data_IF_135184320035
#
_entry.id   IF_135184320035
#
_cell.length_a   1.000
_cell.length_b   1.000
_cell.length_c   1.000
_cell.angle_alpha   90.00
_cell.angle_beta   90.00
_cell.angle_gamma   90.00
#
_symmetry.space_group_name_H-M   'P 1'
#
loop_
_entity.id
_entity.type
_entity.pdbx_description
1 polymer ?
#
# COMPACT_ATOMS: atom_id res chain seq x y z
N UNK A 1 28.82 -6.08 3.88
CA UNK A 1 29.07 -4.34 3.61
C UNK A 1 28.02 -3.52 2.91
N UNK A 2 28.21 -3.97 1.78
CA UNK A 2 27.77 -2.98 0.38
C UNK A 2 25.74 -3.04 0.69
N UNK A 3 25.37 -4.47 1.13
CA UNK A 3 24.10 -4.53 0.96
C UNK A 3 23.23 -3.77 2.07
N UNK A 4 23.49 -3.53 3.30
CA UNK A 4 23.51 -2.50 4.50
C UNK A 4 23.26 -1.43 4.35
N UNK A 5 24.23 -0.74 3.08
CA UNK A 5 24.14 0.68 2.72
C UNK A 5 23.43 0.43 1.28
N UNK A 6 23.30 -0.22 0.60
CA UNK A 6 21.97 -0.34 -0.29
C UNK A 6 20.91 -0.80 0.23
N UNK A 7 20.34 -1.40 1.20
CA UNK A 7 19.05 -1.13 1.80
C UNK A 7 18.73 -0.02 2.73
N UNK A 8 19.81 0.71 3.32
CA UNK A 8 19.88 2.21 3.83
C UNK A 8 19.15 3.40 3.05
N UNK A 9 20.36 3.09 1.83
CA UNK A 9 20.12 4.49 0.59
C UNK A 9 18.97 4.46 -0.07
N UNK A 10 18.09 3.21 0.05
CA UNK A 10 17.04 3.09 -0.66
C UNK A 10 16.01 3.16 0.17
N UNK A 11 16.05 3.05 1.52
CA UNK A 11 15.39 3.06 2.61
C UNK A 11 15.10 4.90 2.36
N UNK A 12 16.23 5.63 2.47
CA UNK A 12 16.13 6.98 2.20
C UNK A 12 15.38 7.44 1.60
N UNK A 13 15.75 6.81 -0.19
CA UNK A 13 15.30 7.36 -1.41
C UNK A 13 13.47 7.03 -1.25
N UNK A 14 13.31 6.22 -1.00
CA UNK A 14 11.55 5.68 -0.59
C UNK A 14 10.81 6.94 0.21
N UNK A 15 11.65 6.81 1.17
CA UNK A 15 11.24 7.81 1.93
C UNK A 15 11.03 9.30 1.67
N UNK A 16 12.23 9.73 0.62
CA UNK A 16 12.13 10.89 -0.18
C UNK A 16 10.97 10.95 -1.32
N UNK A 17 10.44 9.83 -1.20
CA UNK A 17 9.41 9.78 -2.53
C UNK A 17 8.27 9.28 -2.23
N UNK A 18 7.91 8.59 -0.86
CA UNK A 18 6.55 8.31 -0.14
C UNK A 18 6.71 9.01 0.81
N UNK A 19 6.50 10.68 0.93
CA UNK A 19 6.32 11.12 2.79
C UNK A 19 5.07 10.37 2.69
N UNK A 20 5.27 9.52 3.87
CA UNK A 20 4.28 8.88 5.35
C UNK A 20 4.14 9.93 6.30
N UNK A 21 2.66 10.55 6.76
CA UNK A 21 3.01 11.25 7.81
C UNK A 21 1.52 11.82 8.16
N UNK A 22 1.69 12.43 9.50
CA UNK A 22 0.15 12.53 9.97
C UNK A 22 -0.23 14.11 9.75
N UNK A 23 -1.07 14.79 9.37
CA UNK A 23 -1.70 15.79 9.16
C UNK A 23 -3.36 16.33 9.69
N UNK A 24 -2.73 16.54 11.08
CA UNK A 24 -4.07 16.78 12.35
C UNK A 24 -4.43 15.35 12.54
N UNK A 25 -5.90 14.89 11.84
CA UNK A 25 -6.41 13.57 12.02
C UNK A 25 -6.30 13.07 11.05
N UNK A 26 -5.34 12.82 9.91
CA UNK A 26 -5.56 11.91 8.95
C UNK A 26 -4.32 11.56 8.83
N UNK A 27 -4.05 10.09 8.06
CA UNK A 27 -2.54 9.72 7.70
C UNK A 27 -2.38 10.01 6.13
N UNK A 28 -1.31 10.98 5.92
CA UNK A 28 -1.17 11.38 4.78
C UNK A 28 0.07 10.44 4.16
N UNK A 29 0.21 10.61 2.43
CA UNK A 29 1.25 10.21 1.97
C UNK A 29 1.05 11.32 1.07
N UNK A 30 2.68 11.71 0.62
CA UNK A 30 3.13 12.97 0.28
C UNK A 30 1.93 13.92 0.16
N UNK A 31 1.56 14.43 1.02
CA UNK A 31 0.79 15.34 1.28
C UNK A 31 -0.84 15.46 0.70
N UNK A 32 -1.27 13.75 0.86
CA UNK A 32 -2.92 13.51 0.53
C UNK A 32 -3.35 12.76 1.46
N UNK A 33 -4.35 13.00 1.84
CA UNK A 33 -5.04 12.75 2.92
C UNK A 33 -5.88 11.21 2.50
N UNK A 34 -5.64 9.81 3.56
CA UNK A 34 -6.20 9.12 3.64
C UNK A 34 -7.53 8.91 4.61
N UNK A 35 -8.61 8.84 4.08
CA UNK A 35 -9.76 8.97 4.96
C UNK A 35 -10.73 10.08 4.59
N UNK A 36 -11.45 10.12 5.61
CA UNK A 36 -12.61 10.93 5.78
C UNK A 36 -12.89 11.09 6.83
N UNK A 37 -13.32 12.76 7.56
CA UNK A 37 -14.22 12.74 9.19
C UNK A 37 -15.62 13.05 8.54
N UNK A 38 -16.09 13.01 9.73
CA UNK A 38 -17.94 13.66 9.46
C UNK A 38 -17.65 14.81 9.22
N UNK A 39 -16.64 15.54 9.80
CA UNK A 39 -16.68 17.13 10.23
C UNK A 39 -16.08 17.89 8.37
N UNK A 40 -15.41 17.00 7.78
CA UNK A 40 -14.75 17.28 6.90
C UNK A 40 -14.69 16.61 5.20
N UNK A 41 -15.31 16.90 4.26
CA UNK A 41 -15.35 16.15 3.40
C UNK A 41 -14.08 16.33 2.18
N UNK A 42 -13.30 15.30 2.22
CA UNK A 42 -12.44 15.30 1.30
C UNK A 42 -12.70 14.70 -0.05
N UNK A 43 -12.36 15.05 -1.32
CA UNK A 43 -12.78 14.78 -2.37
C UNK A 43 -11.95 13.48 -2.38
N UNK A 44 -13.19 12.67 -3.21
CA UNK A 44 -12.42 10.67 -3.04
C UNK A 44 -11.39 11.24 -4.29
N UNK A 45 -10.91 11.83 -5.41
CA UNK A 45 -10.09 11.83 -5.95
C UNK A 45 -8.48 12.13 -5.41
N UNK A 46 -8.64 13.03 -4.19
CA UNK A 46 -7.85 12.82 -3.29
C UNK A 46 -7.52 11.82 -2.53
N UNK A 47 -8.00 10.90 -1.87
CA UNK A 47 -7.97 9.79 -1.26
C UNK A 47 -8.07 8.54 -2.03
N UNK A 48 -8.14 8.25 -3.23
CA UNK A 48 -8.06 7.58 -4.12
C UNK A 48 -6.33 7.90 -4.74
N UNK A 49 -6.19 8.94 -5.33
CA UNK A 49 -5.11 9.18 -5.46
C UNK A 49 -3.96 8.84 -3.80
N UNK A 50 -4.22 8.81 -2.63
CA UNK A 50 -3.36 8.33 -1.75
C UNK A 50 -3.19 7.36 -1.79
N UNK A 51 -4.50 6.48 -1.88
CA UNK A 51 -4.49 4.71 -2.04
C UNK A 51 -3.27 3.94 -2.98
N UNK A 52 -3.57 5.21 -4.30
CA UNK A 52 -2.83 4.76 -5.38
C UNK A 52 -1.17 4.40 -5.13
N UNK A 53 -0.75 5.42 -4.59
CA UNK A 53 0.67 6.05 -3.45
C UNK A 53 0.91 4.73 -2.97
N UNK A 54 0.11 4.70 -1.78
CA UNK A 54 0.11 3.27 -1.03
C UNK A 54 0.69 1.85 -1.82
N UNK A 55 -0.71 2.09 -2.62
CA UNK A 55 -0.19 0.84 -3.73
C UNK A 55 1.35 0.25 -4.50
N UNK A 56 1.77 2.03 -4.91
CA UNK A 56 2.45 1.89 -5.43
C UNK A 56 3.73 1.36 -4.59
N UNK A 57 4.31 2.53 -3.10
CA UNK A 57 4.79 2.27 -2.10
C UNK A 57 4.90 0.81 -1.92
N UNK A 58 3.73 -0.02 -1.15
CA UNK A 58 4.02 -1.19 -0.86
C UNK A 58 4.55 -2.03 -2.27
N UNK A 59 4.10 -1.84 -3.48
CA UNK A 59 4.68 -2.77 -4.05
C UNK A 59 6.24 -2.22 -4.52
N UNK A 60 6.86 -1.60 -4.80
CA UNK A 60 8.10 -1.21 -4.91
C UNK A 60 9.05 -1.49 -3.28
N UNK A 61 8.29 -1.39 -2.20
CA UNK A 61 8.97 -2.19 -0.92
C UNK A 61 9.10 -3.88 -1.01
N UNK A 62 8.22 -4.56 -1.52
CA UNK A 62 7.98 -6.13 -2.04
C UNK A 62 8.57 -6.25 -2.65
N UNK A 63 8.68 -5.78 -3.92
CA UNK A 63 10.11 -6.12 -5.20
C UNK A 63 11.77 -5.94 -4.50
N UNK A 64 11.93 -5.08 -3.74
CA UNK A 64 13.13 -4.76 -2.88
C UNK A 64 13.25 -5.44 -1.79
N UNK A 65 12.89 -6.11 -0.76
CA UNK A 65 12.82 -7.24 0.05
C UNK A 65 12.41 -8.43 -0.76
N UNK A 66 12.06 -8.86 -1.57
CA UNK A 66 11.73 -10.14 -2.49
C UNK A 66 10.74 -11.00 -1.98
N UNK A 67 9.74 -9.81 -1.53
CA UNK A 67 8.49 -10.60 -1.12
C UNK A 67 7.65 -10.91 -2.30
N UNK A 68 6.96 -12.23 -1.95
CA UNK A 68 6.36 -12.70 -3.15
C UNK A 68 4.72 -12.44 -2.81
N UNK A 69 4.37 -11.83 -3.66
CA UNK A 69 2.67 -12.23 -3.18
C UNK A 69 2.21 -13.25 -3.78
N UNK A 70 1.14 -14.00 -3.08
CA UNK A 70 0.74 -15.14 -3.62
C UNK A 70 -0.78 -15.00 -3.89
N UNK A 71 -1.92 -14.91 -2.86
CA UNK A 71 -3.18 -14.52 -2.71
C UNK A 71 -3.53 -13.31 -3.62
N UNK A 72 -2.82 -12.15 -3.41
CA UNK A 72 -3.75 -10.76 -3.47
C UNK A 72 -2.07 -10.23 -4.55
N UNK A 73 -2.43 -9.49 -5.74
CA UNK A 73 -1.31 -8.50 -6.21
C UNK A 73 -1.88 -7.74 -6.18
N UNK A 74 -0.87 -6.59 -6.07
CA UNK A 74 -0.91 -4.67 -6.77
C UNK A 74 -1.07 -4.62 -8.09
N UNK A 75 -2.11 -3.96 -8.20
CA UNK A 75 -2.17 -3.50 -9.46
C UNK A 75 -1.78 -1.57 -9.84
N UNK A 76 -1.00 -0.90 -8.96
CA UNK A 76 -0.79 0.60 -9.15
C UNK A 76 -1.27 1.20 -10.21
N UNK A 77 -2.40 2.09 -10.83
CA UNK A 77 -2.58 2.85 -11.72
C UNK A 77 -2.90 4.17 -11.25
N UNK A 78 -2.48 5.19 -10.48
CA UNK A 78 -2.86 6.29 -10.10
C UNK A 78 -3.79 6.17 -9.03
N UNK A 79 -5.06 7.55 -8.98
CA UNK A 79 -6.14 7.44 -8.73
C UNK A 79 -7.01 6.77 -8.84
N UNK A 80 -6.62 5.45 -9.67
CA UNK A 80 -7.24 4.44 -10.46
C UNK A 80 -7.05 2.84 -9.90
N UNK A 81 -6.19 2.93 -9.25
CA UNK A 81 -5.34 1.37 -8.68
C UNK A 81 -6.18 0.47 -8.20
N UNK A 82 -5.76 -0.93 -8.72
CA UNK A 82 -6.76 -2.47 -8.19
C UNK A 82 -5.67 -3.39 -7.45
N UNK A 83 -6.64 -3.62 -6.86
CA UNK A 83 -5.83 -5.25 -5.99
C UNK A 83 -6.40 -6.45 -6.62
N UNK A 84 -6.09 -7.32 -7.31
CA UNK A 84 -6.26 -8.66 -8.07
C UNK A 84 -6.06 -9.90 -7.49
N UNK A 85 -7.30 -10.38 -6.78
CA UNK A 85 -6.93 -11.92 -6.18
C UNK A 85 -6.78 -12.82 -6.86
N UNK A 86 -5.92 -13.51 -6.36
CA UNK A 86 -5.68 -15.16 -7.23
C UNK A 86 -6.40 -16.04 -6.60
N UNK A 87 -7.69 -16.86 -7.71
CA UNK A 87 -8.51 -17.75 -7.39
C UNK A 87 -8.04 -18.98 -8.32
N UNK A 88 -7.14 -19.66 -7.98
CA UNK A 88 -7.14 -20.59 -9.22
C UNK A 88 -6.45 -20.26 -10.67
N UNK A 89 -7.05 -20.27 -11.74
CA UNK A 89 -6.41 -19.79 -13.07
C UNK A 89 -7.26 -18.55 -13.44
N UNK A 90 -7.78 -17.96 -12.59
CA UNK A 90 -8.78 -16.39 -12.10
C UNK A 90 -8.25 -15.46 -11.41
N UNK A 91 -7.88 -14.27 -11.72
CA UNK A 91 -8.03 -13.11 -11.43
C UNK A 91 -8.97 -12.40 -11.04
N UNK A 92 -9.66 -11.81 -9.82
CA UNK A 92 -11.18 -11.31 -9.38
C UNK A 92 -10.32 -9.33 -9.21
N UNK A 93 -10.51 -8.74 -9.59
CA UNK A 93 -10.05 -7.12 -9.51
C UNK A 93 -11.13 -6.70 -8.58
N UNK A 94 -10.46 -6.05 -7.44
CA UNK A 94 -10.86 -5.05 -6.76
C UNK A 94 -10.39 -3.85 -6.81
N UNK A 95 -11.15 -2.63 -7.21
CA UNK A 95 -10.76 -1.32 -6.99
C UNK A 95 -10.39 -0.83 -5.71
N UNK A 96 -9.40 -0.34 -5.86
CA UNK A 96 -8.49 0.19 -4.44
C UNK A 96 -8.88 1.88 -4.86
N UNK A 97 -10.09 2.30 -5.15
CA UNK A 97 -10.61 3.53 -5.35
C UNK A 97 -12.37 3.44 -5.18
N UNK A 98 -12.39 4.97 -4.16
CA UNK A 98 -14.04 5.17 -4.43
C UNK A 98 -14.52 5.98 -5.22
N UNK A 99 -16.19 6.33 -4.89
CA UNK A 99 -16.61 7.25 -5.79
C UNK A 99 -17.85 7.60 -4.48
N UNK A 100 -18.16 8.91 -4.68
CA UNK A 100 -18.79 9.55 -3.48
C UNK A 100 -20.42 9.86 -4.06
N UNK A 101 -20.73 8.86 -4.51
CA UNK A 101 -22.41 8.37 -4.91
C UNK A 101 -22.76 7.86 -3.59
N UNK A 102 -24.18 8.12 -2.70
CA UNK A 102 -24.56 7.54 -2.32
C UNK A 102 -24.71 6.00 -2.38
N UNK A 103 -24.13 5.34 -0.92
CA UNK A 103 -24.25 4.28 -1.26
C UNK A 103 -24.43 3.50 0.57
N UNK A 104 -25.86 2.98 0.78
CA UNK A 104 -26.03 2.64 2.20
C UNK A 104 -25.41 1.08 2.66
N UNK A 105 -24.63 0.68 1.58
CA UNK A 105 -23.74 -0.47 2.28
C UNK A 105 -22.12 -0.38 2.17
N UNK A 106 -21.88 0.83 2.29
CA UNK A 106 -20.80 1.70 2.10
C UNK A 106 -19.67 0.98 0.58
N UNK A 107 -18.36 0.49 0.21
CA UNK A 107 -18.33 0.65 -0.82
C UNK A 107 -17.36 -0.55 -0.45
N UNK A 108 -18.32 -1.63 -0.29
CA UNK A 108 -18.05 -3.55 -0.84
C UNK A 108 -16.56 -3.66 -1.57
N UNK A 109 -16.48 -3.22 -2.65
CA UNK A 109 -15.41 -3.47 -3.51
C UNK A 109 -13.95 -2.84 -3.10
N UNK A 110 -14.11 -1.82 -2.40
CA UNK A 110 -12.91 -0.82 -1.94
C UNK A 110 -12.61 -1.32 -0.48
N UNK A 111 -13.60 -2.27 0.23
CA UNK A 111 -13.32 -3.06 1.82
C UNK A 111 -12.55 -3.70 0.98
N UNK A 112 -12.75 -4.89 0.28
CA UNK A 112 -12.29 -6.44 -0.01
C UNK A 112 -10.83 -5.76 -0.69
N UNK A 113 -10.68 -4.70 -1.65
CA UNK A 113 -9.21 -4.41 -2.35
C UNK A 113 -8.42 -3.97 -1.18
N UNK A 114 -8.95 -3.31 0.20
CA UNK A 114 -8.44 -2.72 1.36
C UNK A 114 -7.69 -3.76 2.20
N UNK A 115 -8.63 -5.25 2.10
CA UNK A 115 -8.21 -6.12 2.94
C UNK A 115 -6.62 -6.80 1.64
N UNK A 116 -7.03 -7.22 0.64
CA UNK A 116 -6.26 -7.17 -0.33
C UNK A 116 -4.53 -6.32 0.10
N UNK A 117 -4.89 -5.40 -0.26
CA UNK A 117 -3.69 -4.44 -0.01
C UNK A 117 -3.15 -4.55 1.70
N UNK A 118 -3.77 -5.01 2.80
CA UNK A 118 -3.04 -5.02 4.07
C UNK A 118 -2.71 -6.33 4.22
N UNK A 119 -3.29 -7.52 3.08
CA UNK A 119 -2.41 -8.87 3.34
C UNK A 119 -1.32 -8.35 2.57
N UNK A 120 -0.78 -7.51 1.43
CA UNK A 120 0.02 -7.69 0.73
C UNK A 120 1.43 -6.61 1.61
N UNK A 121 0.66 -6.15 2.35
CA UNK A 121 1.60 -5.53 3.97
C UNK A 121 2.23 -6.15 4.42
N UNK A 122 1.34 -7.12 4.61
CA UNK A 122 1.82 -8.28 5.73
C UNK A 122 2.98 -9.29 5.57
N UNK A 123 2.32 -9.14 4.20
CA UNK A 123 3.80 -10.41 3.62
C UNK A 123 5.41 -9.32 3.26
N UNK A 124 5.24 -8.64 2.95
CA UNK A 124 6.36 -7.52 2.71
C UNK A 124 6.90 -7.43 4.14
N UNK A 125 6.00 -7.39 5.31
CA UNK A 125 6.80 -7.00 6.62
C UNK A 125 7.29 -8.61 7.49
N UNK A 126 6.41 -9.65 6.89
CA UNK A 126 6.98 -10.89 7.45
C UNK A 126 8.20 -11.24 6.18
N UNK A 127 8.39 -10.59 5.38
CA UNK A 127 10.01 -10.78 4.36
C UNK A 127 10.94 -9.62 5.66
N UNK A 128 10.53 -8.76 5.42
CA UNK A 128 11.82 -7.82 6.48
C UNK A 128 12.30 -8.45 7.49
N UNK A 129 11.50 -9.08 8.30
CA UNK A 129 11.52 -9.62 10.09
C UNK A 129 12.50 -10.76 9.37
N UNK A 130 11.96 -11.69 8.32
CA UNK A 130 13.12 -12.85 8.41
C UNK A 130 14.50 -12.67 7.82
N UNK A 131 14.76 -11.43 6.80
CA UNK A 131 15.62 -10.79 6.47
C UNK A 131 16.81 -9.89 7.64
N UNK A 132 15.93 -9.31 8.85
CA UNK A 132 16.54 -9.05 9.51
C UNK A 132 17.31 -10.09 10.43
N UNK A 133 16.31 -10.95 11.15
CA UNK A 133 16.93 -12.08 11.58
C UNK A 133 18.42 -13.21 11.01
N UNK A 134 18.11 -13.02 9.81
CA UNK A 134 19.28 -13.66 8.72
C UNK A 134 20.60 -12.65 9.19
N UNK A 135 20.52 -11.22 8.88
CA UNK A 135 21.62 -10.26 9.25
C UNK A 135 21.94 -10.49 10.55
N UNK A 136 20.91 -10.47 11.71
CA UNK A 136 21.69 -10.84 13.14
C UNK A 136 22.39 -12.00 13.16
N UNK A 137 22.21 -13.24 12.64
CA UNK A 137 22.71 -14.53 12.61
C UNK A 137 24.19 -14.51 12.46
N UNK A 138 24.16 -13.83 11.33
CA UNK A 138 25.80 -13.87 10.57
C UNK A 138 26.62 -12.51 11.12
N UNK A 139 26.62 -11.59 11.99
CA UNK A 139 27.29 -11.27 12.81
C UNK A 139 27.07 -11.37 14.62
#
# INVERSE_FOLDING_TARGET
MEEQIKNLRAVNVLDMTFCVGIHESYGTINGLRLGRLPHEAIEWNEINAAFGQVALLVQVLGEKVGATFSEYEIDPRGNNSYIRRITGSKAIEYPLFGNGGWKPFGQLNLDHAIVGLIYCIMQVEGKLKELHKNVSRLL
#
